data_IF_888730577761
#
_entry.id   IF_888730577761
#
_cell.length_a   1.000
_cell.length_b   1.000
_cell.length_c   1.000
_cell.angle_alpha   90.00
_cell.angle_beta   90.00
_cell.angle_gamma   90.00
#
_symmetry.space_group_name_H-M   'P 1'
#
loop_
_entity.id
_entity.type
_entity.pdbx_description
1 polymer ?
#
# COMPACT_ATOMS: atom_id res chain seq x y z
N UNK A 1 -8.60 -0.07 -3.60
CA UNK A 1 -9.50 0.99 -2.51
C UNK A 1 -9.85 0.28 -1.58
N UNK A 2 -9.87 0.03 -0.17
CA UNK A 2 -10.65 -0.58 0.58
C UNK A 2 -11.89 -0.14 1.09
N UNK A 3 -12.71 -0.40 1.12
CA UNK A 3 -13.91 0.28 2.21
C UNK A 3 -13.73 -0.04 3.82
N UNK A 4 -14.03 0.88 4.34
CA UNK A 4 -13.41 0.79 5.55
C UNK A 4 -15.20 1.18 6.46
N UNK A 5 -16.23 0.98 6.27
CA UNK A 5 -17.36 1.65 6.45
C UNK A 5 -18.00 2.87 6.17
N UNK A 6 -19.22 3.19 5.81
CA UNK A 6 -19.67 4.74 5.34
C UNK A 6 -19.02 4.62 3.87
N UNK A 7 -18.94 5.82 3.77
CA UNK A 7 -18.20 6.29 2.50
C UNK A 7 -17.00 6.61 2.71
N UNK A 8 -16.12 5.99 3.03
CA UNK A 8 -14.65 5.95 3.72
C UNK A 8 -13.96 4.50 3.42
N UNK A 9 -13.16 5.34 2.82
CA UNK A 9 -11.73 4.02 1.74
C UNK A 9 -10.54 4.25 2.09
N UNK A 10 -10.04 2.99 2.53
CA UNK A 10 -8.52 3.08 1.97
C UNK A 10 -7.79 3.16 1.17
N UNK A 11 -6.86 3.70 0.68
CA UNK A 11 -5.85 3.35 -0.41
C UNK A 11 -4.46 3.18 0.34
N UNK A 12 -3.93 1.85 -0.63
CA UNK A 12 -2.66 1.32 -0.15
C UNK A 12 -1.88 1.24 -1.42
N UNK A 13 -0.50 1.83 -1.07
CA UNK A 13 0.49 2.63 -2.00
C UNK A 13 1.51 1.66 -1.66
N UNK A 14 2.51 0.94 -2.15
CA UNK A 14 3.81 0.80 -2.31
C UNK A 14 4.54 1.15 -3.27
N UNK A 15 5.67 1.46 -2.50
CA UNK A 15 6.38 2.53 -2.46
C UNK A 15 8.34 2.41 -2.68
N UNK A 16 8.52 3.30 -3.30
CA UNK A 16 10.09 3.30 -2.97
C UNK A 16 10.06 4.34 -1.71
N UNK A 17 11.50 4.34 -1.21
CA UNK A 17 11.66 5.58 -0.15
C UNK A 17 12.81 6.50 -1.15
N UNK A 18 13.10 7.45 -0.91
CA UNK A 18 14.25 8.38 -1.62
C UNK A 18 15.40 7.73 -1.68
N UNK A 19 15.80 7.30 -0.52
CA UNK A 19 16.97 6.00 -0.76
C UNK A 19 16.78 5.29 -1.38
N UNK A 20 16.32 4.55 -1.58
CA UNK A 20 16.00 3.16 -2.55
C UNK A 20 15.80 3.77 -4.03
N UNK A 21 15.18 4.89 -4.51
CA UNK A 21 14.68 5.54 -5.49
C UNK A 21 16.37 6.17 -6.48
N UNK A 22 16.93 6.55 -4.97
CA UNK A 22 18.21 6.71 -6.00
C UNK A 22 19.16 5.84 -6.33
N UNK A 23 19.14 4.43 -5.29
CA UNK A 23 19.81 3.46 -5.79
C UNK A 23 19.43 2.72 -7.06
N UNK A 24 18.31 3.08 -7.30
CA UNK A 24 17.36 2.23 -8.64
C UNK A 24 17.62 3.45 -10.18
N UNK A 25 17.70 4.39 -9.83
CA UNK A 25 17.90 5.61 -10.61
C UNK A 25 19.56 5.63 -11.27
N UNK A 26 20.48 5.26 -9.85
CA UNK A 26 22.07 4.95 -10.51
C UNK A 26 21.85 3.58 -11.03
N UNK A 27 21.82 2.94 -10.91
CA UNK A 27 21.48 1.38 -11.51
C UNK A 27 21.40 1.19 -13.09
N UNK A 28 20.32 1.81 -13.15
CA UNK A 28 20.55 2.30 -14.98
C UNK A 28 18.67 1.81 -14.85
N UNK A 29 17.92 2.06 -13.66
CA UNK A 29 16.70 1.17 -13.58
C UNK A 29 16.68 -0.35 -13.47
N UNK A 30 17.92 -1.04 -13.34
CA UNK A 30 18.14 -2.14 -13.27
C UNK A 30 17.08 -2.83 -12.22
N UNK A 31 16.40 -4.47 -12.53
CA UNK A 31 15.01 -4.55 -11.97
C UNK A 31 15.28 -4.95 -10.61
N UNK A 32 16.70 -4.93 -10.45
CA UNK A 32 16.93 -5.43 -8.60
C UNK A 32 16.31 -5.12 -7.54
N UNK A 33 15.46 -3.64 -7.89
CA UNK A 33 14.72 -3.19 -6.58
C UNK A 33 14.13 -3.41 -5.92
N UNK A 34 13.92 -3.53 -5.30
CA UNK A 34 12.10 -3.95 -4.26
C UNK A 34 11.54 -2.01 -3.80
N UNK A 35 10.42 -2.84 -3.18
CA UNK A 35 9.66 -1.21 -2.61
C UNK A 35 9.69 -1.69 -1.06
N UNK A 36 10.09 -0.52 -0.45
CA UNK A 36 10.46 -0.70 0.88
C UNK A 36 9.90 -0.26 2.05
N UNK A 37 8.90 0.69 1.34
CA UNK A 37 7.44 1.79 1.83
C UNK A 37 5.90 1.04 1.24
N UNK A 38 5.17 0.66 2.34
CA UNK A 38 3.50 0.66 1.97
C UNK A 38 2.97 1.08 3.27
N UNK A 39 2.16 2.33 2.55
CA UNK A 39 1.35 3.35 3.24
C UNK A 39 -0.08 3.63 2.69
N UNK A 40 -0.75 3.72 3.99
CA UNK A 40 -2.19 4.25 3.73
C UNK A 40 -2.52 5.37 3.22
N UNK A 41 -3.65 6.10 2.71
CA UNK A 41 -4.73 6.61 2.75
C UNK A 41 -5.90 6.91 3.06
N UNK A 42 -6.18 7.32 4.33
CA UNK A 42 -8.00 7.39 4.31
C UNK A 42 -8.34 8.39 3.29
N UNK A 43 -9.92 8.25 2.55
CA UNK A 43 -10.31 8.91 1.82
C UNK A 43 -11.45 8.82 2.39
N UNK A 44 -12.69 9.93 2.70
CA UNK A 44 -13.45 10.54 2.87
C UNK A 44 -14.33 11.13 1.53
N UNK A 45 -15.05 9.91 1.11
CA UNK A 45 -15.80 10.11 -0.36
C UNK A 45 -17.27 11.36 -0.01
N UNK A 46 -18.16 11.01 1.06
CA UNK A 46 -18.75 11.74 1.59
C UNK A 46 -18.28 13.69 1.83
N UNK A 47 -17.01 14.14 1.86
CA UNK A 47 -16.60 15.36 1.71
C UNK A 47 -16.64 16.01 0.53
N UNK A 48 -16.37 17.15 1.14
CA UNK A 48 -16.62 18.40 -0.52
C UNK A 48 -17.78 18.38 -1.09
N UNK A 49 -18.95 18.18 -0.83
CA UNK A 49 -20.45 17.79 -0.91
C UNK A 49 -20.39 16.53 -2.17
N UNK A 50 -19.89 15.60 -1.87
CA UNK A 50 -19.86 14.39 -2.44
C UNK A 50 -18.27 14.20 -3.81
N UNK A 51 -17.14 15.37 -3.11
CA UNK A 51 -16.36 14.92 -4.35
C UNK A 51 -15.13 14.36 -3.69
N UNK A 52 -14.99 14.21 -2.49
CA UNK A 52 -14.09 13.60 -1.20
C UNK A 52 -12.88 14.14 -1.18
N UNK A 53 -12.29 13.78 -0.10
CA UNK A 53 -11.48 14.25 0.34
C UNK A 53 -10.52 13.25 1.50
N UNK A 54 -9.19 13.43 0.69
CA UNK A 54 -8.29 12.41 1.46
C UNK A 54 -8.21 12.89 2.82
N UNK A 55 -8.50 12.61 3.96
CA UNK A 55 -8.36 12.65 5.27
C UNK A 55 -7.06 12.13 6.25
N UNK A 56 -6.65 10.97 5.80
CA UNK A 56 -4.81 10.90 6.20
C UNK A 56 -4.35 10.66 5.32
N UNK A 57 -3.23 10.85 4.83
CA UNK A 57 -2.07 10.64 3.90
C UNK A 57 -0.74 10.13 4.31
N UNK A 58 -0.43 9.35 3.69
CA UNK A 58 1.20 8.91 4.08
C UNK A 58 1.44 7.85 5.29
N UNK A 59 0.11 7.20 5.43
CA UNK A 59 0.32 6.60 7.21
C UNK A 59 1.15 5.68 6.85
N UNK A 60 2.26 4.96 7.65
CA UNK A 60 2.99 3.94 7.35
C UNK A 60 2.38 2.86 7.58
N UNK A 61 2.33 1.79 6.73
CA UNK A 61 2.11 0.23 7.13
C UNK A 61 3.03 -0.20 7.65
N UNK A 62 4.27 -0.33 6.82
CA UNK A 62 5.28 -0.57 6.75
C UNK A 62 6.34 0.23 6.41
N UNK A 63 7.81 -0.18 6.81
CA UNK A 63 9.12 1.07 6.55
C UNK A 63 9.98 -0.59 6.27
N UNK A 64 11.14 -0.19 5.77
CA UNK A 64 12.27 -0.60 5.58
C UNK A 64 11.75 -2.38 4.98
N UNK A 65 10.97 -2.67 4.47
CA UNK A 65 10.41 -4.18 3.96
C UNK A 65 10.99 -4.64 2.58
N UNK A 66 10.88 -5.25 2.39
CA UNK A 66 11.30 -5.97 0.98
C UNK A 66 10.25 -6.19 0.04
N UNK A 67 9.29 -5.44 -0.23
CA UNK A 67 8.20 -6.14 -1.19
C UNK A 67 8.44 -6.04 -2.25
N UNK A 68 7.92 -6.96 -2.78
CA UNK A 68 7.89 -7.26 -4.74
C UNK A 68 6.81 -6.34 -5.04
N UNK A 69 7.31 -5.73 -6.55
CA UNK A 69 6.77 -4.66 -7.31
C UNK A 69 5.58 -5.17 -7.70
N UNK A 70 5.20 -6.91 -7.91
CA UNK A 70 3.81 -6.36 -8.50
C UNK A 70 3.32 -7.42 -7.08
N UNK A 71 1.90 -8.01 -7.88
CA UNK A 71 1.25 -8.80 -6.46
C UNK A 71 0.96 -7.90 -4.98
N UNK A 72 -0.26 -7.52 -5.58
CA UNK A 72 -1.19 -7.10 -3.94
C UNK A 72 -2.34 -7.91 -4.23
N UNK A 73 -3.19 -8.56 -3.36
CA UNK A 73 -4.30 -8.69 -3.18
C UNK A 73 -5.32 -8.33 -1.70
N UNK A 74 -6.20 -8.29 -2.07
CA UNK A 74 -7.18 -8.08 -0.98
C UNK A 74 -8.60 -9.18 -0.54
N UNK A 75 -8.30 -9.56 0.42
CA UNK A 75 -9.22 -10.64 1.02
C UNK A 75 -10.65 -10.32 1.66
N UNK A 76 -11.55 -10.35 1.75
CA UNK A 76 -12.65 -9.45 3.08
C UNK A 76 -12.95 -10.61 3.67
N UNK A 77 -12.62 -10.28 4.71
CA UNK A 77 -12.73 -11.26 6.22
C UNK A 77 -13.83 -11.70 6.23
N UNK A 78 -14.57 -12.84 7.00
CA UNK A 78 -15.46 -13.30 6.84
C UNK A 78 -16.76 -12.74 7.94
N UNK A 79 -16.14 -11.93 8.94
CA UNK A 79 -17.16 -10.74 9.53
C UNK A 79 -17.68 -9.60 9.05
N UNK A 80 -17.03 -9.59 7.27
CA UNK A 80 -18.34 -8.59 6.68
C UNK A 80 -17.75 -7.63 7.17
N UNK A 81 -16.61 -6.91 8.12
CA UNK A 81 -15.93 -5.75 7.85
C UNK A 81 -14.96 -5.68 7.62
N UNK A 82 -14.02 -6.74 7.97
CA UNK A 82 -12.07 -6.29 7.91
C UNK A 82 -12.15 -6.90 7.01
N UNK A 83 -10.99 -6.73 6.35
CA UNK A 83 -10.37 -7.00 4.88
C UNK A 83 -8.60 -7.65 5.70
N UNK A 84 -8.24 -8.64 4.88
CA UNK A 84 -6.94 -8.62 4.82
C UNK A 84 -6.18 -8.37 3.55
N UNK A 85 -5.43 -7.92 3.67
CA UNK A 85 -3.98 -7.73 2.66
C UNK A 85 -3.10 -8.47 2.85
N UNK A 86 -2.62 -9.10 1.38
CA UNK A 86 -1.33 -10.03 1.04
C UNK A 86 -0.63 -9.48 0.25
N UNK A 87 0.58 -9.15 0.66
CA UNK A 87 1.80 -8.27 -0.08
C UNK A 87 3.00 -9.38 -0.27
N UNK A 88 3.20 -9.83 -1.38
CA UNK A 88 4.38 -11.01 -1.21
C UNK A 88 6.00 -9.86 -0.91
N UNK A 89 6.54 -10.57 -0.57
CA UNK A 89 8.20 -10.46 -0.05
C UNK A 89 8.88 -10.63 -1.77
N UNK A 90 9.61 -9.25 -2.14
CA UNK A 90 10.64 -9.79 -3.21
C UNK A 90 11.62 -10.81 -3.05
N UNK A 91 11.52 -11.43 -4.57
CA UNK A 91 12.11 -12.78 -4.48
C UNK A 91 12.06 -13.84 -3.45
N UNK A 92 11.25 -13.88 -2.80
CA UNK A 92 11.10 -15.28 -1.87
C UNK A 92 9.39 -15.37 -2.18
N UNK A 93 9.20 -16.53 -1.51
CA UNK A 93 7.90 -16.76 -1.40
C UNK A 93 7.12 -16.59 -0.08
N UNK A 94 7.59 -15.33 0.43
CA UNK A 94 7.25 -15.37 2.16
C UNK A 94 5.83 -14.00 1.62
N UNK A 95 5.05 -13.94 2.84
CA UNK A 95 3.88 -13.06 2.29
C UNK A 95 3.66 -12.22 3.77
N UNK A 96 3.64 -10.89 3.86
CA UNK A 96 2.84 -10.07 4.67
C UNK A 96 1.72 -10.29 4.51
N UNK A 97 1.03 -10.10 5.84
CA UNK A 97 -0.67 -9.99 6.13
C UNK A 97 -0.73 -8.80 7.10
N UNK A 98 -1.96 -8.13 6.39
CA UNK A 98 -2.47 -6.85 7.42
C UNK A 98 -4.16 -7.11 7.74
#
# INVERSE_FOLDING_TARGET
>A
MLPVGGKKFYVIAPLLSDTHYEVWQRAMNDDSTYFDLLWYHEIDMAANNGLGRVVQSKVPLLENAYLSKPGMMACRHANGRDWWLLKGRYHNSDFHTF
#
